data_IF_771828262633
#
_entry.id   IF_771828262633
#
_cell.length_a   1.000
_cell.length_b   1.000
_cell.length_c   1.000
_cell.angle_alpha   90.00
_cell.angle_beta   90.00
_cell.angle_gamma   90.00
#
_symmetry.space_group_name_H-M   'P 1'
#
loop_
_entity.id
_entity.type
_entity.pdbx_description
1 polymer ?
#
# COMPACT_ATOMS: atom_id res chain seq x y z
N UNK A 1 -33.80 -18.01 -18.48
CA UNK A 1 -32.99 -18.59 -17.57
C UNK A 1 -32.05 -18.73 -17.35
N UNK A 2 -31.05 -17.97 -16.36
CA UNK A 2 -29.59 -18.37 -16.22
C UNK A 2 -29.71 -19.47 -15.71
N UNK A 3 -28.84 -20.56 -16.18
CA UNK A 3 -27.97 -21.91 -15.56
C UNK A 3 -27.58 -21.23 -14.18
N UNK A 4 -28.42 -22.47 -13.31
CA UNK A 4 -27.76 -22.28 -11.92
C UNK A 4 -25.99 -22.76 -11.88
N UNK A 5 -25.81 -23.79 -12.66
CA UNK A 5 -24.41 -24.16 -12.86
C UNK A 5 -23.19 -23.09 -13.35
N UNK A 6 -23.88 -22.08 -14.25
CA UNK A 6 -23.28 -21.32 -14.81
C UNK A 6 -23.17 -19.91 -13.79
N UNK A 7 -23.85 -20.02 -13.03
CA UNK A 7 -23.53 -18.71 -11.62
C UNK A 7 -22.83 -19.51 -10.29
N UNK A 8 -23.16 -20.58 -10.60
CA UNK A 8 -22.09 -21.24 -9.21
C UNK A 8 -20.68 -21.31 -10.03
N UNK A 9 -20.17 -21.50 -11.21
CA UNK A 9 -19.14 -21.50 -11.94
C UNK A 9 -18.27 -19.67 -11.35
N UNK A 10 -19.46 -18.79 -12.14
CA UNK A 10 -19.19 -17.50 -11.98
C UNK A 10 -19.17 -17.33 -10.81
N UNK A 11 -19.69 -17.64 -9.68
CA UNK A 11 -19.52 -17.25 -8.29
C UNK A 11 -17.89 -17.96 -8.01
N UNK A 12 -17.28 -18.58 -8.51
CA UNK A 12 -16.25 -19.11 -8.33
C UNK A 12 -15.44 -18.57 -8.57
N UNK A 13 -15.45 -18.27 -9.84
CA UNK A 13 -14.32 -17.30 -10.28
C UNK A 13 -14.40 -15.87 -10.02
N UNK A 14 -15.83 -15.59 -9.75
CA UNK A 14 -15.64 -13.88 -8.95
C UNK A 14 -15.22 -14.17 -7.72
N UNK A 15 -15.14 -14.64 -6.49
CA UNK A 15 -14.21 -15.16 -5.44
C UNK A 15 -12.84 -15.07 -5.94
N UNK A 16 -12.12 -16.36 -6.89
CA UNK A 16 -10.63 -16.13 -6.98
C UNK A 16 -10.06 -14.89 -7.40
N UNK A 17 -11.09 -14.18 -8.18
CA UNK A 17 -10.51 -12.73 -8.76
C UNK A 17 -10.75 -11.54 -7.74
N UNK A 18 -11.57 -11.93 -6.38
CA UNK A 18 -11.30 -10.75 -5.09
C UNK A 18 -10.32 -11.23 -4.44
N UNK A 19 -10.34 -12.52 -4.08
CA UNK A 19 -8.92 -12.98 -3.32
C UNK A 19 -7.11 -12.84 -3.77
N UNK A 20 -7.22 -12.95 -5.16
CA UNK A 20 -6.04 -12.03 -6.18
C UNK A 20 -5.81 -10.48 -5.70
N UNK A 21 -7.08 -9.99 -5.94
CA UNK A 21 -7.41 -8.44 -5.96
C UNK A 21 -6.99 -8.03 -4.62
N UNK A 22 -7.38 -8.42 -3.47
CA UNK A 22 -7.22 -7.96 -2.00
C UNK A 22 -5.50 -8.67 -1.57
N UNK A 23 -4.92 -9.68 -2.24
CA UNK A 23 -3.38 -9.66 -2.26
C UNK A 23 -2.82 -8.51 -2.33
N UNK A 24 -3.13 -8.13 -3.90
CA UNK A 24 -2.31 -7.24 -4.50
C UNK A 24 -2.56 -5.94 -3.43
N UNK A 25 -3.69 -5.41 -3.18
CA UNK A 25 -3.78 -4.40 -2.46
C UNK A 25 -3.10 -5.13 -1.46
N UNK A 26 -2.81 -5.60 -0.48
CA UNK A 26 -2.01 -6.17 1.02
C UNK A 26 -0.54 -5.89 0.37
N UNK A 27 -0.35 -6.61 -0.47
CA UNK A 27 1.35 -6.15 -1.07
C UNK A 27 1.28 -4.42 -1.04
N UNK A 28 0.74 -3.82 -1.95
CA UNK A 28 1.05 -2.42 -2.39
C UNK A 28 0.52 -1.92 -1.19
N UNK A 29 -0.38 -2.25 -0.07
CA UNK A 29 -0.12 -1.37 0.95
C UNK A 29 0.84 -1.79 2.23
N UNK A 30 1.28 -2.66 1.96
CA UNK A 30 2.66 -3.19 3.25
C UNK A 30 4.02 -2.44 2.38
N UNK A 31 4.19 -2.29 1.04
CA UNK A 31 5.01 -1.62 0.18
C UNK A 31 5.27 -0.51 0.87
N UNK A 32 3.99 0.52 0.58
CA UNK A 32 3.83 1.79 0.95
C UNK A 32 4.34 2.44 2.69
N UNK A 33 3.73 1.32 3.54
CA UNK A 33 3.53 1.57 4.96
C UNK A 33 5.39 1.08 5.23
N UNK A 34 6.12 0.56 4.24
CA UNK A 34 7.72 0.14 4.53
C UNK A 34 8.25 1.76 4.18
N UNK A 35 7.98 2.18 3.35
CA UNK A 35 8.34 3.51 2.71
C UNK A 35 7.99 4.59 3.57
N UNK A 36 6.64 4.99 4.48
CA UNK A 36 6.18 5.94 5.41
C UNK A 36 7.18 5.52 6.81
N UNK A 37 7.54 4.05 7.36
CA UNK A 37 8.23 3.92 7.84
C UNK A 37 9.70 4.74 8.26
N UNK A 38 10.72 3.96 6.77
CA UNK A 38 11.72 4.44 6.47
C UNK A 38 11.98 6.15 6.33
N UNK A 39 10.95 6.94 6.06
CA UNK A 39 10.81 8.42 6.25
C UNK A 39 10.39 8.57 7.66
N UNK A 40 9.50 8.42 8.65
CA UNK A 40 9.78 8.19 10.04
C UNK A 40 10.93 8.01 10.94
N UNK A 41 11.78 7.26 10.42
CA UNK A 41 12.73 6.94 10.83
C UNK A 41 13.77 8.24 10.89
N UNK A 42 13.99 8.17 9.48
CA UNK A 42 14.81 9.95 9.00
C UNK A 42 14.21 10.82 9.72
N UNK A 43 13.20 11.01 9.94
CA UNK A 43 12.40 12.40 10.58
C UNK A 43 12.91 12.16 11.80
N UNK A 44 13.52 11.22 12.80
CA UNK A 44 13.34 11.21 14.17
C UNK A 44 14.88 12.13 14.53
N UNK A 45 14.86 13.08 15.74
CA UNK A 45 15.73 13.97 16.11
C UNK A 45 16.71 13.20 16.63
N UNK A 46 17.54 13.39 16.36
CA UNK A 46 18.82 12.90 16.72
C UNK A 46 18.95 13.00 18.76
N UNK A 47 19.28 11.98 19.33
CA UNK A 47 19.27 12.07 20.70
C UNK A 47 20.45 13.02 21.25
N UNK A 48 20.47 13.95 22.51
CA UNK A 48 21.13 14.95 22.92
C UNK A 48 22.83 14.25 23.15
N UNK A 49 23.89 15.09 22.73
CA UNK A 49 25.03 14.46 22.49
C UNK A 49 26.06 15.37 23.34
N UNK A 50 27.18 14.35 24.16
CA UNK A 50 28.21 14.99 24.74
C UNK A 50 29.08 15.74 23.91
N UNK A 51 29.48 15.77 22.28
CA UNK A 51 30.41 16.15 21.53
C UNK A 51 30.71 17.52 22.19
N UNK A 52 31.68 18.60 21.65
CA UNK A 52 32.04 19.78 21.95
C UNK A 52 31.08 20.42 20.56
N UNK A 53 30.05 21.62 20.68
CA UNK A 53 28.88 22.58 20.08
C UNK A 53 29.28 22.58 18.40
N UNK A 54 30.70 22.68 18.45
CA UNK A 54 31.01 23.26 17.22
C UNK A 54 30.94 21.82 16.11
N UNK A 55 31.99 20.64 16.66
CA UNK A 55 31.68 19.14 16.10
C UNK A 55 30.15 18.36 15.66
N UNK A 56 29.12 18.91 16.91
CA UNK A 56 28.36 18.30 17.19
C UNK A 56 27.46 19.05 15.85
N UNK A 57 27.65 20.36 15.58
CA UNK A 57 27.03 21.44 14.33
C UNK A 57 27.31 20.35 13.24
N UNK A 58 29.08 19.99 13.18
CA UNK A 58 29.43 19.24 11.94
C UNK A 58 28.61 18.39 11.27
N UNK A 59 28.53 17.56 12.57
CA UNK A 59 28.00 16.09 12.33
C UNK A 59 26.61 16.77 11.56
N UNK A 60 25.66 17.12 12.61
CA UNK A 60 24.38 17.40 12.09
C UNK A 60 23.88 18.17 10.68
N UNK A 61 24.72 18.73 10.27
CA UNK A 61 24.84 19.52 8.86
C UNK A 61 25.17 18.25 8.00
N UNK A 62 26.20 17.54 8.19
CA UNK A 62 26.59 16.59 7.48
C UNK A 62 25.34 15.48 7.41
N UNK A 63 25.03 14.93 8.66
CA UNK A 63 23.44 13.92 8.66
C UNK A 63 22.91 14.70 8.15
N UNK A 64 22.20 15.82 7.96
CA UNK A 64 21.04 16.71 7.39
C UNK A 64 21.00 16.48 5.58
N UNK A 65 22.16 16.75 5.52
CA UNK A 65 22.33 16.39 3.76
C UNK A 65 22.02 14.67 3.06
N UNK A 66 22.71 14.04 3.83
CA UNK A 66 22.51 12.62 3.58
C UNK A 66 20.99 12.03 3.76
N UNK A 67 20.35 12.55 4.96
CA UNK A 67 19.04 12.11 5.39
C UNK A 67 17.78 13.08 4.33
N UNK A 68 18.24 14.14 3.47
CA UNK A 68 17.97 14.80 2.78
C UNK A 68 17.89 13.95 1.15
N UNK A 69 18.98 13.73 0.80
CA UNK A 69 18.91 12.99 -0.16
C UNK A 69 18.43 11.36 -0.13
N UNK A 70 18.30 10.95 1.35
CA UNK A 70 17.39 9.53 1.16
C UNK A 70 16.57 9.84 1.36
N UNK A 71 15.27 11.15 2.36
CA UNK A 71 14.16 11.25 1.94
C UNK A 71 13.46 11.84 0.60
N UNK A 72 14.82 12.32 -0.25
CA UNK A 72 14.49 12.42 -1.94
C UNK A 72 14.24 11.13 -2.50
N UNK A 73 14.89 10.16 -2.36
CA UNK A 73 14.82 9.02 -3.11
C UNK A 73 13.84 8.08 -3.14
N UNK A 74 13.07 8.39 -1.24
CA UNK A 74 12.08 7.20 -1.03
C UNK A 74 10.67 8.10 -0.66
N UNK A 75 10.66 9.10 -1.01
CA UNK A 75 9.39 10.00 -1.62
C UNK A 75 9.35 9.95 -2.90
N UNK A 76 10.08 9.68 -3.86
CA UNK A 76 10.39 9.17 -5.12
C UNK A 76 9.26 7.62 -5.86
N UNK A 77 9.85 7.04 -4.80
CA UNK A 77 9.51 5.06 -4.22
C UNK A 77 7.83 5.21 -3.99
N UNK A 78 7.72 5.95 -2.83
CA UNK A 78 6.21 6.48 -2.25
C UNK A 78 5.58 6.83 -3.21
N UNK A 79 5.96 7.85 -4.59
CA UNK A 79 4.56 8.41 -5.00
C UNK A 79 4.37 7.35 -6.00
N UNK A 80 5.50 6.43 -6.40
CA UNK A 80 4.87 5.16 -7.54
C UNK A 80 4.29 4.41 -6.33
N UNK A 81 4.77 4.03 -5.46
CA UNK A 81 3.67 3.04 -4.45
C UNK A 81 2.29 3.43 -4.34
N UNK A 82 2.30 4.87 -3.99
CA UNK A 82 0.90 5.56 -3.86
C UNK A 82 -0.01 5.59 -4.76
N UNK A 83 0.72 5.91 -6.12
CA UNK A 83 -0.38 5.15 -7.49
C UNK A 83 -0.48 3.55 -7.43
N UNK A 84 0.00 2.66 -7.36
CA UNK A 84 -0.26 1.62 -7.29
C UNK A 84 -0.77 1.14 -6.07
N UNK A 85 -1.28 1.45 -5.22
CA UNK A 85 -2.20 1.21 -4.21
C UNK A 85 -3.65 2.06 -4.45
N UNK A 86 -3.33 2.68 -5.00
CA UNK A 86 -4.38 3.43 -5.49
C UNK A 86 -5.39 2.66 -6.59
N UNK A 87 -4.61 2.04 -7.53
CA UNK A 87 -5.06 1.21 -8.61
C UNK A 87 -5.22 0.19 -7.91
N UNK A 88 -4.94 -0.78 -6.91
CA UNK A 88 -5.15 -1.93 -6.09
C UNK A 88 -6.27 -1.83 -5.40
N UNK A 89 -5.66 -0.74 -4.65
CA UNK A 89 -7.68 -0.38 -4.29
C UNK A 89 -8.92 -0.51 -4.64
N UNK A 90 -8.67 0.36 -5.45
CA UNK A 90 -9.96 0.64 -6.89
C UNK A 90 -10.38 -0.80 -7.55
N UNK A 91 -9.62 -1.76 -8.30
CA UNK A 91 -9.41 -3.13 -8.80
C UNK A 91 -10.24 -3.79 -7.73
N UNK A 92 -9.26 -4.00 -6.60
CA UNK A 92 -10.09 -4.74 -4.97
C UNK A 92 -11.71 -4.58 -4.90
N UNK A 93 -12.01 -2.84 -5.03
CA UNK A 93 -13.36 -2.10 -4.83
C UNK A 93 -14.36 -2.94 -5.93
N UNK A 94 -14.05 -2.95 -7.47
CA UNK A 94 -14.58 -3.41 -8.28
C UNK A 94 -14.98 -5.12 -8.02
N UNK A 95 -13.63 -5.92 -7.84
CA UNK A 95 -14.16 -7.03 -7.85
C UNK A 95 -14.51 -7.60 -6.69
N UNK A 96 -14.97 -6.30 -5.36
CA UNK A 96 -15.97 -7.11 -4.40
C UNK A 96 -16.39 -6.99 -4.83
N UNK A 97 -17.31 -5.70 -5.21
CA UNK A 97 -18.95 -5.62 -6.03
C UNK A 97 -19.36 -6.77 -6.63
N UNK A 98 -18.13 -6.94 -7.92
CA UNK A 98 -18.80 -7.81 -8.52
C UNK A 98 -19.30 -8.91 -7.84
N UNK A 99 -18.60 -9.43 -7.19
CA UNK A 99 -18.38 -10.81 -6.71
C UNK A 99 -19.75 -10.80 -5.56
N UNK A 100 -20.24 -9.36 -5.00
CA UNK A 100 -21.50 -9.42 -3.98
C UNK A 100 -22.79 -9.41 -4.96
N UNK A 101 -23.26 -8.74 -6.01
CA UNK A 101 -23.68 -9.06 -7.03
C UNK A 101 -23.97 -10.57 -7.60
N UNK A 102 -23.04 -11.09 -8.09
CA UNK A 102 -23.22 -12.54 -8.64
C UNK A 102 -23.77 -13.65 -6.84
N UNK A 103 -22.95 -13.37 -5.75
CA UNK A 103 -24.04 -13.95 -4.76
C UNK A 103 -25.06 -13.54 -4.84
N UNK A 104 -25.56 -12.50 -4.62
CA UNK A 104 -27.24 -12.25 -4.33
C UNK A 104 -27.99 -12.16 -6.07
N UNK A 105 -27.28 -12.63 -6.94
CA UNK A 105 -28.16 -13.08 -8.09
C UNK A 105 -28.09 -14.83 -8.17
N UNK A 106 -27.51 -15.52 -7.18
CA UNK A 106 -27.11 -17.18 -7.03
C UNK A 106 -28.36 -16.98 -5.78
N UNK A 107 -28.56 -16.25 -4.67
CA UNK A 107 -28.97 -16.22 -3.18
C UNK A 107 -30.63 -15.90 -3.79
N UNK A 108 -30.83 -15.40 -4.91
CA UNK A 108 -32.29 -14.75 -5.55
C UNK A 108 -32.78 -13.66 -4.61
N UNK A 109 -32.08 -12.59 -4.22
CA UNK A 109 -32.00 -11.20 -3.18
C UNK A 109 -31.65 -10.52 -3.90
N UNK A 110 -32.87 -9.85 -4.67
CA UNK A 110 -32.83 -8.20 -5.16
C UNK A 110 -32.23 -7.25 -4.21
#
# INVERSE_FOLDING_TARGET
>A
MIDKEKLAQLRHVSQLLLDVRLMTLDRATQARQDSLDRLAELNRPAPPSDLNPVIAGEVAMRYQLWADQRRSAINLVLARQTVEWTEARKDASEAFGRNQVVGKLQDGTT
#
